data_IF_554426639110
#
_entry.id   IF_554426639110
#
_cell.length_a   1.000
_cell.length_b   1.000
_cell.length_c   1.000
_cell.angle_alpha   90.00
_cell.angle_beta   90.00
_cell.angle_gamma   90.00
#
_symmetry.space_group_name_H-M   'P 1'
#
loop_
_entity.id
_entity.type
_entity.pdbx_description
1 polymer ?
#
# COMPACT_ATOMS: atom_id res chain seq x y z
N UNK A 1 -17.62 28.98 4.89
CA UNK A 1 -16.75 27.59 5.13
C UNK A 1 -17.20 26.37 4.25
N UNK A 2 -18.63 26.07 3.95
CA UNK A 2 -19.19 25.01 3.06
C UNK A 2 -18.91 25.31 1.47
N UNK A 3 -18.76 26.47 0.78
CA UNK A 3 -18.26 26.28 -0.29
C UNK A 3 -16.93 26.42 -0.98
N UNK A 4 -15.87 26.71 0.14
CA UNK A 4 -14.31 27.20 -0.35
C UNK A 4 -14.22 25.27 0.01
N UNK A 5 -14.62 24.17 0.66
CA UNK A 5 -14.46 23.02 0.90
C UNK A 5 -15.25 22.36 -0.39
N UNK A 6 -16.30 22.55 -0.86
CA UNK A 6 -16.78 22.11 -2.22
C UNK A 6 -16.23 22.20 -3.20
N UNK A 7 -15.43 23.15 -3.47
CA UNK A 7 -14.26 24.07 -4.30
C UNK A 7 -13.03 23.00 -4.39
N UNK A 8 -12.71 22.26 -3.37
CA UNK A 8 -11.76 21.43 -2.90
C UNK A 8 -12.24 19.58 -3.64
N UNK A 9 -13.49 19.31 -3.39
CA UNK A 9 -13.63 17.87 -4.05
C UNK A 9 -13.19 17.18 -4.84
N UNK A 10 -13.27 18.23 -5.90
CA UNK A 10 -13.55 17.55 -7.68
C UNK A 10 -11.69 17.75 -7.65
N UNK A 11 -11.02 18.77 -7.59
CA UNK A 11 -9.72 18.73 -7.72
C UNK A 11 -9.01 17.13 -7.04
N UNK A 12 -9.47 17.07 -5.69
CA UNK A 12 -8.39 16.38 -5.07
C UNK A 12 -9.12 14.75 -4.75
N UNK A 13 -10.32 14.63 -5.95
CA UNK A 13 -10.65 13.18 -6.18
C UNK A 13 -10.01 12.67 -7.25
N UNK A 14 -9.58 14.21 -8.38
CA UNK A 14 -8.89 13.83 -9.81
C UNK A 14 -7.52 13.51 -9.57
N UNK A 15 -6.91 14.37 -8.42
CA UNK A 15 -5.31 13.86 -7.82
C UNK A 15 -5.42 12.42 -6.72
N UNK A 16 -6.64 12.27 -6.36
CA UNK A 16 -6.52 10.88 -5.67
C UNK A 16 -6.47 9.66 -6.47
N UNK A 17 -7.56 10.10 -7.50
CA UNK A 17 -7.16 8.96 -8.64
C UNK A 17 -5.94 8.78 -9.17
N UNK A 18 -5.07 9.87 -9.73
CA UNK A 18 -4.04 9.56 -10.34
C UNK A 18 -3.31 8.93 -9.12
N UNK A 19 -3.05 9.31 -7.84
CA UNK A 19 -2.62 8.39 -7.24
C UNK A 19 -2.68 7.20 -6.62
N UNK A 20 -3.98 7.00 -6.98
CA UNK A 20 -4.08 5.33 -7.08
C UNK A 20 -3.58 4.59 -7.85
N UNK A 21 -3.87 5.17 -9.05
CA UNK A 21 -3.81 4.77 -10.48
C UNK A 21 -2.41 4.46 -10.53
N UNK A 22 -1.57 5.00 -9.95
CA UNK A 22 0.01 4.29 -9.72
C UNK A 22 0.11 3.02 -9.20
N UNK A 23 -0.72 2.28 -8.51
CA UNK A 23 -0.56 1.30 -7.80
C UNK A 23 -0.68 0.36 -9.35
N UNK A 24 -1.69 0.89 -10.23
CA UNK A 24 -1.59 -0.31 -11.26
C UNK A 24 -0.58 0.05 -12.63
N UNK A 25 0.04 1.43 -12.69
CA UNK A 25 1.33 1.32 -13.06
C UNK A 25 2.25 0.74 -12.97
N UNK A 26 2.48 0.62 -11.50
CA UNK A 26 3.47 -0.53 -11.01
C UNK A 26 3.52 -2.10 -11.48
N UNK A 27 2.14 -2.35 -11.39
CA UNK A 27 1.98 -3.75 -12.32
C UNK A 27 2.03 -3.71 -13.68
N UNK A 28 1.53 -2.76 -14.65
CA UNK A 28 2.06 -2.84 -15.63
C UNK A 28 3.57 -2.77 -16.03
N UNK A 29 4.71 -2.48 -14.91
CA UNK A 29 6.09 -2.12 -15.05
C UNK A 29 6.40 -4.29 -14.62
N UNK A 30 5.85 -4.93 -13.84
CA UNK A 30 5.95 -6.48 -14.17
C UNK A 30 5.55 -6.96 -14.91
N UNK A 31 4.37 -6.52 -15.66
CA UNK A 31 4.09 -7.32 -17.00
C UNK A 31 4.62 -6.88 -17.64
N UNK A 32 5.65 -5.50 -18.19
CA UNK A 32 6.19 -5.69 -19.13
C UNK A 32 7.14 -6.77 -19.63
N UNK A 33 7.30 -7.91 -18.39
CA UNK A 33 8.48 -9.29 -18.37
C UNK A 33 7.16 -10.34 -18.13
N UNK A 34 6.79 -11.08 -19.64
CA UNK A 34 6.42 -11.62 -19.74
C UNK A 34 6.48 -13.28 -18.97
N UNK A 35 8.17 -13.85 -19.08
CA UNK A 35 8.50 -14.21 -18.40
C UNK A 35 9.89 -13.82 -17.44
N UNK A 36 8.95 -13.48 -16.12
CA UNK A 36 9.08 -12.92 -14.66
C UNK A 36 10.24 -14.48 -14.24
N UNK A 37 12.04 -13.72 -13.95
CA UNK A 37 12.97 -14.68 -13.66
C UNK A 37 12.73 -14.59 -11.97
N UNK A 38 12.92 -15.57 -11.48
CA UNK A 38 13.02 -15.71 -9.90
C UNK A 38 13.84 -14.87 -9.20
N UNK A 39 14.90 -13.95 -10.00
CA UNK A 39 15.77 -13.15 -9.00
C UNK A 39 15.05 -11.84 -9.65
N UNK A 40 14.48 -11.83 -10.51
CA UNK A 40 13.47 -10.56 -10.78
C UNK A 40 12.44 -10.38 -9.45
N UNK A 41 11.80 -11.27 -9.34
CA UNK A 41 10.76 -11.31 -8.25
C UNK A 41 11.26 -11.08 -7.05
N UNK A 42 12.47 -11.38 -6.68
CA UNK A 42 13.49 -10.95 -5.93
C UNK A 42 13.57 -9.86 -5.49
N UNK A 43 14.08 -9.17 -6.63
CA UNK A 43 14.45 -7.68 -6.49
C UNK A 43 13.21 -6.76 -6.42
N UNK A 44 12.19 -6.88 -7.02
CA UNK A 44 11.06 -6.59 -7.04
C UNK A 44 10.14 -6.18 -5.69
N UNK A 45 9.75 -7.61 -4.94
CA UNK A 45 9.72 -7.63 -3.52
C UNK A 45 10.68 -7.39 -2.62
N UNK A 46 12.01 -7.16 -2.87
CA UNK A 46 12.97 -6.47 -1.91
C UNK A 46 12.79 -4.99 -1.86
N UNK A 47 12.96 -4.18 -3.41
CA UNK A 47 12.47 -2.96 -3.44
C UNK A 47 10.81 -3.09 -2.79
N UNK A 48 9.87 -3.32 -3.05
CA UNK A 48 8.48 -3.03 -2.39
C UNK A 48 8.94 -2.97 -0.48
N UNK A 49 9.20 -3.83 -0.32
CA UNK A 49 9.41 -4.38 1.17
C UNK A 49 10.37 -2.66 1.62
N UNK A 50 11.85 -2.54 1.17
CA UNK A 50 12.42 -1.11 0.99
C UNK A 50 11.51 -0.56 1.85
N UNK A 51 10.82 0.09 0.73
CA UNK A 51 9.98 1.14 0.45
C UNK A 51 8.58 1.30 1.58
N UNK A 52 8.25 0.24 1.92
CA UNK A 52 6.89 0.01 3.12
C UNK A 52 7.47 0.03 4.09
N UNK A 53 8.36 -0.04 4.59
CA UNK A 53 9.04 0.01 5.74
C UNK A 53 9.75 1.23 5.98
N UNK A 54 10.08 2.22 5.12
CA UNK A 54 10.40 3.76 5.06
C UNK A 54 9.10 3.77 5.41
N UNK A 55 8.01 4.01 4.53
CA UNK A 55 6.62 5.00 4.69
C UNK A 55 6.02 4.38 6.04
N UNK A 56 6.29 3.19 6.72
CA UNK A 56 5.37 2.74 8.04
C UNK A 56 6.20 3.38 9.09
N UNK A 57 8.25 3.99 8.74
CA UNK A 57 9.05 4.28 9.95
C UNK A 57 9.19 5.66 9.97
N UNK A 58 8.56 6.19 8.64
CA UNK A 58 8.68 7.89 8.90
C UNK A 58 7.40 8.60 8.94
N UNK A 59 6.63 7.92 7.99
CA UNK A 59 5.08 8.65 7.45
C UNK A 59 4.15 8.15 8.92
N UNK A 60 3.80 7.10 8.46
CA UNK A 60 2.69 6.35 8.79
C UNK A 60 2.81 6.47 10.45
N UNK A 61 3.62 5.88 11.41
CA UNK A 61 4.00 5.75 12.96
C UNK A 61 4.05 6.98 13.00
N UNK A 62 4.93 8.10 12.67
CA UNK A 62 5.15 9.66 13.39
C UNK A 62 3.78 10.47 13.28
N UNK A 63 3.19 9.76 12.21
CA UNK A 63 1.48 10.96 12.37
C UNK A 63 0.63 10.23 13.08
N UNK A 64 0.46 8.97 12.74
CA UNK A 64 -0.46 8.17 13.83
C UNK A 64 0.04 8.99 15.14
N UNK A 65 0.94 9.01 15.66
CA UNK A 65 1.34 9.70 17.19
C UNK A 65 0.95 10.90 17.42
N UNK A 66 1.33 11.83 16.25
CA UNK A 66 1.07 13.04 16.46
C UNK A 66 -0.59 13.77 16.51
N UNK A 67 -1.16 13.00 15.90
CA UNK A 67 -2.35 13.05 15.70
C UNK A 67 -3.52 12.52 16.79
N UNK A 68 -2.78 11.17 17.49
CA UNK A 68 -3.44 10.87 17.93
C UNK A 68 -3.02 10.25 19.43
N UNK A 69 -1.61 10.67 19.70
CA UNK A 69 -0.75 9.75 20.59
C UNK A 69 -0.38 8.08 20.65
N UNK A 70 0.46 8.39 21.56
CA UNK A 70 0.63 6.38 21.49
C UNK A 70 -0.33 5.82 21.75
N UNK A 71 -1.31 5.64 22.71
CA UNK A 71 -2.32 4.68 22.37
C UNK A 71 -3.15 4.30 21.05
N UNK A 72 -3.76 5.47 20.80
CA UNK A 72 -3.87 5.41 19.22
C UNK A 72 -3.64 4.63 18.15
N UNK A 73 -2.23 5.22 17.89
CA UNK A 73 -0.80 4.35 17.21
C UNK A 73 -0.84 3.13 18.12
N UNK A 74 -0.50 2.64 19.00
CA UNK A 74 -0.60 1.35 19.29
C UNK A 74 -1.48 0.22 19.30
N UNK A 75 -2.65 0.76 19.31
CA UNK A 75 -4.19 0.12 19.24
C UNK A 75 -4.13 0.10 17.84
N UNK A 76 -4.02 1.02 16.77
CA UNK A 76 -4.62 1.05 15.74
C UNK A 76 -3.20 -0.11 14.66
N UNK A 77 -2.23 0.21 15.10
CA UNK A 77 -1.18 -0.86 14.50
C UNK A 77 -1.54 -2.37 15.38
N UNK A 78 -1.56 -2.48 16.35
CA UNK A 78 -1.99 -4.09 16.53
C UNK A 78 -3.31 -4.66 16.20
N UNK A 79 -4.23 -3.59 15.38
CA UNK A 79 -5.49 -3.80 15.08
C UNK A 79 -5.13 -4.40 13.53
N UNK A 80 -4.20 -3.22 12.81
CA UNK A 80 -4.18 -3.95 11.73
C UNK A 80 -3.07 -4.57 10.97
N UNK A 81 -2.08 -4.85 11.99
CA UNK A 81 -1.11 -6.42 11.97
C UNK A 81 -2.37 -7.71 12.43
N UNK A 82 -3.04 -7.41 13.41
CA UNK A 82 -4.24 -8.72 13.47
C UNK A 82 -5.32 -8.99 12.41
N UNK A 83 -5.29 -7.93 12.00
CA UNK A 83 -6.61 -7.65 10.53
C UNK A 83 -5.94 -8.50 9.00
N UNK A 84 -4.52 -8.14 9.00
CA UNK A 84 -3.76 -9.07 7.84
C UNK A 84 -3.54 -10.70 8.13
N UNK A 85 -3.40 -10.90 9.51
CA UNK A 85 -3.43 -11.85 9.99
C UNK A 85 -4.40 -13.03 9.95
N UNK A 86 -5.28 -12.47 9.98
CA UNK A 86 -6.81 -13.13 10.23
C UNK A 86 -6.93 -13.28 8.84
N UNK A 87 -6.44 -12.22 7.54
CA UNK A 87 -6.91 -12.35 6.22
C UNK A 87 -6.11 -13.41 5.91
N UNK A 88 -5.08 -13.44 6.35
CA UNK A 88 -3.59 -14.69 5.96
C UNK A 88 -4.14 -15.88 6.32
N UNK A 89 -4.82 -16.47 7.42
CA UNK A 89 -5.35 -17.41 8.10
C UNK A 89 -6.74 -18.13 7.31
N UNK A 90 -7.13 -17.12 6.87
CA UNK A 90 -9.21 -17.25 6.18
C UNK A 90 -8.78 -17.64 4.78
N UNK A 91 -7.61 -16.83 3.81
CA UNK A 91 -6.91 -16.98 2.72
C UNK A 91 -6.32 -18.36 2.52
N UNK A 92 -5.34 -18.52 3.74
CA UNK A 92 -5.14 -20.24 3.57
C UNK A 92 -5.65 -21.33 3.44
N UNK A 93 -6.47 -21.39 4.15
CA UNK A 93 -7.73 -22.03 4.08
C UNK A 93 -8.79 -21.83 3.00
N UNK A 94 -9.23 -21.22 2.72
CA UNK A 94 -9.75 -20.91 0.97
C UNK A 94 -8.53 -21.30 -0.05
N UNK A 95 -7.29 -21.42 -0.01
CA UNK A 95 -6.58 -21.25 -1.02
C UNK A 95 -6.08 -22.97 -1.16
N UNK A 96 -6.41 -23.83 0.29
CA UNK A 96 -5.79 -25.00 0.53
C UNK A 96 -7.78 -25.85 0.38
N UNK A 97 -8.48 -25.30 0.35
CA UNK A 97 -10.06 -26.38 -0.21
C UNK A 97 -10.21 -25.82 -1.77
N UNK A 98 -9.88 -24.54 -2.38
CA UNK A 98 -9.83 -24.68 -3.94
C UNK A 98 -8.51 -25.08 -4.92
N UNK A 99 -7.94 -24.77 -4.56
CA UNK A 99 -6.54 -25.26 -5.54
C UNK A 99 -5.91 -26.15 -5.06
N UNK A 100 -5.67 -27.00 -3.87
CA UNK A 100 -4.95 -28.12 -3.76
C UNK A 100 -3.66 -27.70 -3.53
N UNK A 101 -2.65 -28.60 -3.09
CA UNK A 101 -1.33 -28.22 -2.93
C UNK A 101 -0.29 -28.03 -4.08
N UNK A 102 -0.92 -26.90 -4.92
CA UNK A 102 -0.12 -26.95 -6.35
C UNK A 102 0.73 -25.74 -5.91
N UNK A 103 1.96 -26.50 -6.55
CA UNK A 103 3.50 -25.34 -6.11
C UNK A 103 3.31 -23.84 -6.77
N UNK A 104 2.40 -23.68 -7.01
CA UNK A 104 1.45 -21.91 -7.59
C UNK A 104 1.02 -21.63 -6.86
N UNK A 105 0.39 -22.35 -6.21
CA UNK A 105 -0.98 -21.76 -4.86
C UNK A 105 -0.21 -20.84 -3.73
N UNK A 106 1.21 -20.99 -3.19
CA UNK A 106 1.60 -19.66 -2.62
C UNK A 106 1.60 -18.81 -2.75
N UNK A 107 2.10 -18.26 -4.03
CA UNK A 107 2.37 -17.15 -4.49
C UNK A 107 1.05 -16.24 -5.33
N UNK A 108 0.10 -16.92 -5.90
CA UNK A 108 -1.34 -16.72 -5.79
C UNK A 108 -2.09 -16.12 -4.97
N UNK A 109 -1.96 -16.90 -3.71
CA UNK A 109 -2.39 -16.30 -2.54
C UNK A 109 -1.76 -15.55 -1.91
N UNK A 110 -0.27 -15.30 -2.10
CA UNK A 110 0.60 -13.65 -1.22
C UNK A 110 -0.10 -12.94 -2.09
N UNK A 111 -0.14 -13.02 -3.51
CA UNK A 111 -0.54 -11.83 -4.02
C UNK A 111 -1.91 -11.14 -4.19
N UNK A 112 -2.67 -12.51 -3.51
CA UNK A 112 -4.17 -11.54 -3.20
C UNK A 112 -4.26 -11.27 -1.68
N UNK A 113 -3.19 -11.85 -0.99
CA UNK A 113 -3.25 -11.43 0.31
C UNK A 113 -2.51 -9.59 0.70
N UNK A 114 -1.87 -9.69 -0.18
CA UNK A 114 -1.16 -8.37 -0.77
C UNK A 114 -1.80 -7.36 -1.23
N UNK A 115 -2.88 -8.21 -2.09
CA UNK A 115 -4.03 -7.10 -2.56
C UNK A 115 -5.10 -6.52 -1.53
N UNK A 116 -5.46 -7.46 -1.12
CA UNK A 116 -6.45 -6.83 0.20
C UNK A 116 -5.84 -6.30 1.36
N UNK A 117 -4.52 -6.28 1.50
CA UNK A 117 -3.84 -5.53 2.40
C UNK A 117 -3.56 -3.78 1.72
N UNK A 118 -2.48 -3.67 1.19
CA UNK A 118 -2.83 -2.89 0.16
C UNK A 118 -4.03 -1.79 0.04
N UNK A 119 -5.66 -2.45 -0.30
CA UNK A 119 -6.55 -2.03 -0.03
C UNK A 119 -7.09 -1.20 0.84
N UNK A 120 -6.63 -2.12 2.25
CA UNK A 120 -7.14 -1.52 3.47
C UNK A 120 -6.40 -0.51 4.00
N UNK A 121 -4.83 -0.24 3.13
CA UNK A 121 -3.58 1.13 3.53
C UNK A 121 -4.23 1.95 2.57
N UNK A 122 -4.72 2.19 1.33
CA UNK A 122 -4.91 2.90 0.60
C UNK A 122 -5.98 3.70 0.80
N UNK A 123 -7.03 3.58 1.89
CA UNK A 123 -8.07 4.25 2.22
C UNK A 123 -8.13 4.73 3.22
N UNK A 124 -6.83 4.59 3.99
CA UNK A 124 -6.21 5.84 5.15
C UNK A 124 -5.64 6.75 4.48
N UNK A 125 -5.21 6.71 3.18
CA UNK A 125 -4.60 7.43 2.61
C UNK A 125 -5.30 8.32 1.64
N UNK A 126 -6.56 7.78 0.97
CA UNK A 126 -7.15 8.69 0.73
C UNK A 126 -7.83 9.57 1.42
N UNK A 127 -8.17 9.64 2.75
CA UNK A 127 -8.30 10.26 4.06
C UNK A 127 -7.97 11.46 4.35
N UNK A 128 -6.17 10.98 4.30
CA UNK A 128 -4.89 11.86 4.23
C UNK A 128 -5.11 12.91 3.74
N UNK A 129 -5.26 12.43 2.05
CA UNK A 129 -5.49 13.19 0.43
C UNK A 129 -6.51 14.85 1.06
N UNK A 130 -7.71 14.20 1.68
CA UNK A 130 -8.99 14.68 2.11
C UNK A 130 -8.13 15.88 2.89
N UNK A 131 -7.95 15.32 4.35
CA UNK A 131 -7.64 15.81 5.42
C UNK A 131 -6.52 17.22 5.37
N UNK A 132 -5.35 16.87 4.23
CA UNK A 132 -4.69 17.57 4.18
C UNK A 132 -5.20 19.01 3.14
N UNK A 133 -5.82 18.80 1.79
CA UNK A 133 -6.67 19.41 1.37
C UNK A 133 -7.39 20.82 2.20
N UNK A 134 -7.79 19.75 3.46
CA UNK A 134 -8.95 20.74 4.45
C UNK A 134 -7.78 21.57 5.03
N UNK A 135 -6.94 21.29 5.31
CA UNK A 135 -5.62 22.24 6.35
C UNK A 135 -5.40 23.36 5.56
N UNK A 136 -4.44 22.66 4.47
CA UNK A 136 -4.12 23.45 3.23
C UNK A 136 -4.17 23.00 2.31
N UNK A 137 -4.42 23.73 0.99
CA UNK A 137 -4.86 23.48 -0.30
C UNK A 137 -3.50 22.52 -0.74
N UNK A 138 -2.21 23.22 -0.99
CA UNK A 138 -0.83 22.63 -0.96
C UNK A 138 -0.72 21.72 -0.34
N UNK A 139 -0.62 21.54 0.99
CA UNK A 139 -0.62 20.47 1.82
C UNK A 139 -1.35 19.06 0.78
N UNK A 140 -2.96 18.82 0.32
CA UNK A 140 -3.25 17.89 -0.61
C UNK A 140 -2.62 17.42 -1.54
N UNK A 141 -2.17 18.60 -2.26
CA UNK A 141 -1.28 18.49 -3.81
C UNK A 141 0.11 17.29 -3.54
N UNK A 142 0.72 17.72 -2.16
CA UNK A 142 1.70 17.26 -2.01
C UNK A 142 1.75 15.89 -1.25
N UNK A 143 0.47 15.69 -0.34
CA UNK A 143 0.11 14.67 0.18
C UNK A 143 -0.28 13.69 -1.09
N UNK A 144 -1.00 13.71 -2.02
CA UNK A 144 -1.41 12.73 -2.88
C UNK A 144 -0.46 12.54 -4.26
N UNK A 145 0.37 13.78 -4.45
CA UNK A 145 1.79 12.98 -4.95
C UNK A 145 2.31 12.26 -4.01
N UNK A 146 2.81 12.39 -3.01
CA UNK A 146 4.15 11.46 -2.41
C UNK A 146 3.07 10.15 -2.00
N UNK A 147 1.58 9.77 -1.82
CA UNK A 147 1.03 8.70 -1.89
C UNK A 147 1.24 8.03 -3.15
N UNK A 148 0.96 8.63 -4.71
CA UNK A 148 1.28 8.46 -6.00
C UNK A 148 2.56 7.70 -6.14
N UNK A 149 3.52 8.54 -5.36
CA UNK A 149 5.07 7.72 -5.77
C UNK A 149 4.87 6.54 -5.25
N UNK A 150 4.98 6.15 -3.83
CA UNK A 150 5.10 4.99 -3.03
C UNK A 150 3.96 3.62 -3.36
N UNK A 151 2.77 3.99 -4.27
CA UNK A 151 1.87 3.10 -4.73
C UNK A 151 2.32 2.42 -5.66
N UNK A 152 3.38 2.95 -6.74
CA UNK A 152 4.32 1.91 -7.73
C UNK A 152 4.40 0.95 -7.01
N UNK A 153 5.49 1.05 -6.05
CA UNK A 153 6.06 -0.11 -5.58
C UNK A 153 5.00 -0.95 -4.78
N UNK A 154 4.18 -0.61 -4.38
CA UNK A 154 2.89 -1.67 -4.19
C UNK A 154 2.09 -2.11 -5.57
N UNK A 155 2.02 -1.88 -6.52
CA UNK A 155 1.66 -2.42 -7.44
C UNK A 155 2.60 -3.61 -8.12
N UNK A 156 3.61 -3.56 -8.33
CA UNK A 156 4.87 -3.97 -8.13
C UNK A 156 4.82 -5.63 -7.36
N UNK A 157 4.65 -4.98 -5.81
CA UNK A 157 4.36 -5.95 -4.79
C UNK A 157 3.70 -7.05 -5.62
N UNK A 158 2.14 -6.16 -5.86
CA UNK A 158 1.48 -7.01 -5.77
C UNK A 158 1.04 -8.03 -6.81
N UNK A 159 1.91 -7.32 -8.69
CA UNK A 159 1.87 -7.92 -9.60
C UNK A 159 2.85 -9.09 -9.97
N UNK A 160 3.93 -9.08 -9.12
CA UNK A 160 5.08 -9.69 -9.35
C UNK A 160 4.64 -11.37 -8.97
N UNK A 161 4.03 -11.90 -7.83
CA UNK A 161 3.94 -13.08 -7.50
C UNK A 161 2.84 -13.79 -8.02
N UNK A 162 1.37 -12.72 -8.43
CA UNK A 162 0.64 -13.06 -9.54
C UNK A 162 0.88 -13.66 -10.80
N UNK A 163 2.06 -12.63 -11.28
CA UNK A 163 2.38 -12.94 -12.84
C UNK A 163 3.33 -14.51 -12.53
N UNK A 164 4.08 -14.52 -11.61
CA UNK A 164 4.97 -15.37 -11.36
C UNK A 164 4.15 -17.07 -10.93
N UNK A 165 2.94 -16.94 -10.19
CA UNK A 165 2.05 -17.92 -10.73
C UNK A 165 1.10 -18.32 -11.58
N UNK A 166 1.47 -17.56 -12.44
CA UNK A 166 0.91 -18.01 -14.03
C UNK A 166 -0.74 -16.97 -14.07
N UNK A 167 -0.99 -16.19 -13.41
CA UNK A 167 -2.05 -15.25 -13.08
C UNK A 167 -2.10 -14.57 -14.64
N UNK A 168 -3.43 -14.71 -15.61
CA UNK A 168 -3.46 -13.82 -16.23
C UNK A 168 -3.06 -12.41 -16.52
N UNK A 169 -2.68 -11.88 -17.85
CA UNK A 169 -2.49 -10.25 -17.08
C UNK A 169 -3.55 -9.22 -17.15
N UNK A 170 -4.82 -9.47 -17.59
CA UNK A 170 -5.70 -8.90 -17.49
C UNK A 170 -6.22 -9.34 -16.25
N UNK A 171 -6.44 -10.40 -15.49
CA UNK A 171 -6.81 -10.44 -14.28
C UNK A 171 -5.68 -9.17 -13.12
N UNK A 172 -4.68 -9.51 -13.38
CA UNK A 172 -3.85 -8.56 -12.68
C UNK A 172 -3.80 -7.01 -12.89
N UNK A 173 -4.16 -6.73 -14.04
CA UNK A 173 -5.08 -5.40 -14.02
C UNK A 173 -6.08 -5.19 -13.20
N UNK A 174 -7.07 -6.12 -13.61
CA UNK A 174 -8.33 -5.49 -13.32
C UNK A 174 -7.66 -5.64 -11.66
N UNK A 175 -7.34 -6.59 -10.99
CA UNK A 175 -7.30 -6.29 -9.73
C UNK A 175 -6.86 -5.27 -9.05
N UNK A 176 -5.62 -4.77 -9.77
CA UNK A 176 -4.85 -3.29 -8.76
C UNK A 176 -5.54 -2.52 -9.70
N UNK A 177 -6.53 -2.18 -10.69
CA UNK A 177 -7.32 -1.31 -10.84
C UNK A 177 -8.63 -0.99 -9.85
N UNK A 178 -8.76 -2.31 -9.24
CA UNK A 178 -10.03 -2.40 -8.44
C UNK A 178 -8.75 -1.87 -7.11
N UNK A 179 -8.07 -2.11 -6.34
CA UNK A 179 -7.13 -1.33 -5.43
C UNK A 179 -7.21 -0.36 -5.75
N UNK A 180 -6.55 0.56 -7.01
CA UNK A 180 -6.45 2.12 -6.96
C UNK A 180 -7.88 2.43 -6.89
N UNK A 181 -9.08 1.95 -6.89
CA UNK A 181 -9.90 3.08 -6.47
C UNK A 181 -10.40 2.78 -4.97
N UNK A 182 -9.31 2.45 -3.92
CA UNK A 182 -9.77 2.86 -2.41
C UNK A 182 -9.09 4.24 -2.08
N UNK A 183 -7.84 4.73 -2.78
CA UNK A 183 -7.57 5.94 -2.50
C UNK A 183 -8.60 6.93 -2.71
N UNK A 184 -9.04 6.99 -4.15
CA UNK A 184 -10.54 8.07 -4.29
C UNK A 184 -11.54 7.71 -3.61
N UNK A 185 -12.23 6.78 -3.19
CA UNK A 185 -12.91 6.37 -2.10
C UNK A 185 -12.49 6.81 -0.62
N UNK A 186 -11.70 6.37 -0.30
CA UNK A 186 -10.73 7.25 1.12
C UNK A 186 -11.05 8.73 1.05
N UNK A 187 -10.81 8.78 -0.34
CA UNK A 187 -10.64 10.70 -0.49
C UNK A 187 -12.11 11.41 -0.24
N UNK A 188 -12.93 10.90 -1.41
CA UNK A 188 -14.26 11.08 -0.72
C UNK A 188 -15.03 11.09 0.75
N UNK A 189 -14.77 9.83 1.00
CA UNK A 189 -15.24 10.13 2.19
C UNK A 189 -14.45 10.51 3.42
N UNK A 190 -13.34 10.90 3.30
CA UNK A 190 -12.33 12.05 3.93
C UNK A 190 -13.08 12.89 3.71
N UNK A 191 -13.56 13.94 2.91
CA UNK A 191 -14.09 15.15 2.34
C UNK A 191 -15.57 14.83 3.64
N UNK A 192 -15.99 13.88 3.59
CA UNK A 192 -17.95 13.90 4.49
C UNK A 192 -17.46 13.16 5.59
N UNK A 193 -16.19 12.99 6.20
CA UNK A 193 -15.66 12.39 7.57
C UNK A 193 -14.74 13.49 8.34
N UNK A 194 -14.24 14.51 7.70
CA UNK A 194 -13.46 15.84 8.37
C UNK A 194 -14.39 16.05 9.63
N UNK A 195 -15.33 16.06 9.97
CA UNK A 195 -15.69 16.07 11.22
C UNK A 195 -15.48 14.89 12.23
N UNK A 196 -14.83 13.86 11.87
CA UNK A 196 -13.97 12.24 12.76
C UNK A 196 -13.18 13.02 13.83
N UNK A 197 -12.91 12.37 14.91
CA UNK A 197 -12.11 13.21 15.43
C UNK A 197 -10.25 12.71 15.02
N UNK A 198 -9.17 13.12 15.51
CA UNK A 198 -8.54 13.16 15.19
C UNK A 198 -7.21 11.84 15.36
N UNK A 199 -8.02 11.69 16.70
CA UNK A 199 -7.89 9.78 17.28
C UNK A 199 -8.04 9.05 16.53
N UNK A 200 -9.41 8.63 15.55
CA UNK A 200 -9.84 7.74 14.89
C UNK A 200 -9.00 8.01 13.47
N UNK A 201 -8.30 8.76 12.94
CA UNK A 201 -7.55 9.00 11.92
C UNK A 201 -6.43 8.61 12.37
N UNK A 202 -5.46 9.27 13.41
CA UNK A 202 -4.03 8.35 13.69
C UNK A 202 -4.78 6.79 13.79
N UNK A 203 -5.91 6.03 14.26
CA UNK A 203 -5.92 4.71 14.24
C UNK A 203 -5.97 3.99 13.19
N UNK A 204 -6.66 5.00 12.03
CA UNK A 204 -6.63 4.13 11.09
C UNK A 204 -5.19 4.32 10.25
N UNK A 205 -4.47 5.48 10.33
CA UNK A 205 -3.12 5.61 9.95
C UNK A 205 -2.04 4.51 10.63
N UNK A 206 -2.41 4.18 12.01
CA UNK A 206 -1.31 3.05 12.65
C UNK A 206 -1.97 1.64 12.06
N UNK A 207 -3.49 1.39 11.87
CA UNK A 207 -3.62 0.66 11.48
C UNK A 207 -3.22 -0.07 9.78
N UNK A 208 -3.00 0.92 8.91
CA UNK A 208 -2.53 1.32 7.73
C UNK A 208 -0.67 0.32 7.93
N UNK A 209 -0.52 1.13 9.26
CA UNK A 209 1.18 1.01 9.15
C UNK A 209 0.74 -0.75 9.86
N UNK A 210 0.27 -1.23 10.69
CA UNK A 210 0.41 -2.51 11.07
C UNK A 210 0.26 -3.23 9.84
N UNK A 211 -1.02 -3.00 9.31
CA UNK A 211 -0.96 -4.02 7.75
C UNK A 211 -0.09 -4.75 7.44
N UNK A 212 1.05 -3.60 6.45
CA UNK A 212 2.04 -3.08 5.80
C UNK A 212 2.97 -3.89 6.38
N UNK A 213 3.32 -3.84 8.07
CA UNK A 213 4.40 -4.52 8.60
C UNK A 213 4.31 -6.01 8.62
N UNK A 214 2.94 -6.46 8.57
CA UNK A 214 2.57 -8.34 8.61
C UNK A 214 2.92 -8.30 7.27
N UNK A 215 2.72 -7.67 5.93
CA UNK A 215 2.67 -8.24 4.87
C UNK A 215 4.17 -8.13 4.58
N UNK A 216 5.02 -7.28 4.58
CA UNK A 216 6.47 -7.67 4.71
C UNK A 216 6.93 -8.35 5.44
N UNK A 217 7.00 -8.83 6.87
CA UNK A 217 7.34 -10.23 7.74
C UNK A 217 7.14 -10.73 7.14
N UNK A 218 5.61 -11.20 6.68
CA UNK A 218 5.50 -12.50 6.61
C UNK A 218 5.52 -13.11 5.54
N UNK A 219 5.46 -12.51 4.53
CA UNK A 219 5.02 -12.05 2.79
C UNK A 219 6.16 -11.89 1.77
N UNK A 220 6.45 -10.55 2.18
CA UNK A 220 7.16 -9.75 0.88
C UNK A 220 8.91 -10.21 1.11
N UNK A 221 9.06 -10.19 2.40
CA UNK A 221 10.62 -10.28 2.45
C UNK A 221 11.06 -11.79 2.92
N UNK A 222 10.13 -12.62 3.18
CA UNK A 222 10.62 -13.95 3.85
C UNK A 222 10.69 -14.71 2.00
N UNK A 223 9.52 -14.22 1.01
CA UNK A 223 9.35 -14.68 -0.78
C UNK A 223 10.92 -14.23 -1.24
N UNK A 224 10.74 -12.95 -0.89
CA UNK A 224 12.54 -12.32 -1.52
C UNK A 224 13.37 -12.85 -1.43
N UNK A 225 14.13 -12.94 -0.43
CA UNK A 225 15.05 -14.25 0.02
C UNK A 225 15.07 -15.48 -0.38
N UNK A 226 13.80 -16.04 -0.45
CA UNK A 226 14.06 -17.26 -0.95
C UNK A 226 15.14 -17.82 -2.30
N UNK A 227 14.39 -16.96 -3.30
CA UNK A 227 15.18 -17.13 -4.75
C UNK A 227 16.69 -16.60 -5.21
N UNK A 228 16.62 -15.86 -4.50
CA UNK A 228 17.51 -14.41 -5.02
C UNK A 228 18.39 -13.40 -3.48
N UNK A 229 18.67 -13.63 -2.10
CA UNK A 229 18.99 -12.83 -1.40
C UNK A 229 19.74 -11.65 -1.87
N UNK A 230 20.75 -11.72 -2.80
CA UNK A 230 21.64 -11.11 -3.05
C UNK A 230 20.54 -9.42 -3.79
N UNK A 231 19.64 -10.11 -4.65
CA UNK A 231 18.66 -9.50 -5.15
C UNK A 231 17.41 -8.21 -4.65
N UNK A 232 17.64 -9.83 -3.44
CA UNK A 232 16.42 -9.36 -2.59
C UNK A 232 16.85 -8.21 -1.70
N UNK A 233 18.35 -8.37 -1.47
CA UNK A 233 19.29 -6.90 -0.30
C UNK A 233 18.82 -6.04 -1.23
N UNK A 234 19.44 -6.32 -2.29
CA UNK A 234 19.95 -4.82 -3.23
C UNK A 234 18.35 -4.02 -3.58
N UNK A 235 17.29 -4.51 -3.55
CA UNK A 235 16.20 -4.38 -4.00
C UNK A 235 15.60 -3.21 -2.54
N UNK A 236 15.84 -3.83 -1.71
CA UNK A 236 15.14 -3.21 -0.69
C UNK A 236 15.82 -2.14 -0.35
N UNK A 237 17.33 -1.88 -0.45
CA UNK A 237 18.01 -0.67 -0.54
C UNK A 237 17.93 0.03 -0.86
N UNK A 238 17.58 -0.08 -2.17
CA UNK A 238 17.34 1.06 -3.66
C UNK A 238 15.76 1.37 -2.82
N UNK A 239 14.49 0.66 -2.74
CA UNK A 239 13.48 1.26 -2.07
C UNK A 239 13.59 1.90 -1.20
N UNK A 240 13.95 1.62 -0.13
CA UNK A 240 14.56 2.87 1.01
C UNK A 240 14.79 3.78 0.47
N UNK A 241 16.32 4.14 -0.23
CA UNK A 241 16.61 5.17 -0.80
C UNK A 241 15.99 6.03 -1.10
N UNK A 242 14.98 5.32 -2.23
CA UNK A 242 14.14 5.94 -2.91
C UNK A 242 13.36 6.75 -2.18
N UNK A 243 12.71 6.01 -1.50
CA UNK A 243 11.08 6.23 -0.53
C UNK A 243 11.77 7.36 0.66
N UNK A 244 13.31 7.42 1.23
CA UNK A 244 13.66 8.58 1.98
C UNK A 244 14.31 9.24 1.41
N UNK A 245 14.23 9.52 -0.29
CA UNK A 245 14.83 10.94 -0.84
C UNK A 245 13.56 11.77 -1.46
N UNK A 246 11.86 10.37 -1.38
CA UNK A 246 10.56 11.23 -1.61
C UNK A 246 10.24 11.87 -0.57
N UNK A 247 11.18 11.45 0.81
CA UNK A 247 10.46 11.56 2.46
C UNK A 247 10.78 13.11 2.51
N UNK A 248 12.02 12.88 2.11
CA UNK A 248 12.91 14.36 2.52
C UNK A 248 12.49 15.25 1.45
N UNK A 249 11.91 15.38 0.49
CA UNK A 249 11.44 16.13 -0.32
C UNK A 249 10.13 16.97 0.30
N UNK A 250 9.61 16.12 0.57
CA UNK A 250 8.01 16.15 1.41
C UNK A 250 8.23 17.11 2.88
N UNK A 251 8.80 16.98 3.91
CA UNK A 251 9.31 17.16 5.27
C UNK A 251 10.04 18.74 4.83
N UNK A 252 10.56 19.39 3.69
CA UNK A 252 11.65 20.26 3.87
C UNK A 252 10.94 21.01 2.68
#
# INVERSE_FOLDING_TARGET
MGGALEDLIVPMLLLSFVAGFATTLGAFVVLWWPNLQPQKLSAFLGFASGVMIVVVALDLLPTAWQWGGLGAMATGFVMGFIVIAIADLLLTRLTRSTLGNGTMAPLRKMGYLIAIGISLHDFPEGIAIAAGAAAEVHLGWVVALAIGLHNIPEGIATAAPLRMSGLRAWKIILLTVIMSLFTPLGTLLGFGLLAISTEVLAQLIALAGGAMVYLVWDELWPEARKNSPFWAYTGALIGALCMVAVSFIHHH
#
